data_IF_615793174365
#
_entry.id   IF_615793174365
#
_cell.length_a   1.000
_cell.length_b   1.000
_cell.length_c   1.000
_cell.angle_alpha   90.00
_cell.angle_beta   90.00
_cell.angle_gamma   90.00
#
_symmetry.space_group_name_H-M   'P 1'
#
loop_
_entity.id
_entity.type
_entity.pdbx_description
1 polymer ?
#
# COMPACT_ATOMS: atom_id res chain seq x y z
N UNK A 1 -2.31 -15.82 -4.60
CA UNK A 1 -0.81 -15.41 -4.38
C UNK A 1 -1.39 -13.68 -3.97
N UNK A 2 -1.74 -13.22 -2.75
CA UNK A 2 -2.36 -11.86 -2.25
C UNK A 2 -1.08 -10.83 -2.02
N UNK A 3 -1.60 -9.78 -2.63
CA UNK A 3 -0.49 -9.13 -2.98
C UNK A 3 -0.63 -8.14 -1.67
N UNK A 4 0.08 -7.44 -1.21
CA UNK A 4 0.17 -6.75 0.33
C UNK A 4 -0.78 -5.76 -0.12
N UNK A 5 -2.19 -5.37 0.22
CA UNK A 5 -2.85 -4.32 0.24
C UNK A 5 -2.32 -3.03 -0.07
N UNK A 6 -1.94 -1.91 -0.96
CA UNK A 6 -1.74 -0.97 -1.30
C UNK A 6 -1.53 0.08 -0.30
N UNK A 7 -1.13 0.33 0.28
CA UNK A 7 -1.07 1.47 1.10
C UNK A 7 -0.82 2.91 1.33
N UNK A 8 -1.37 3.88 1.63
CA UNK A 8 -1.35 4.86 1.24
C UNK A 8 -1.38 6.41 2.50
N UNK A 9 -0.05 6.68 2.36
CA UNK A 9 0.75 7.35 3.53
C UNK A 9 0.32 9.35 3.04
N UNK A 10 -0.69 9.87 3.19
CA UNK A 10 -0.59 11.22 2.99
C UNK A 10 0.39 11.91 3.91
N UNK A 11 0.87 13.00 3.26
CA UNK A 11 1.58 14.23 4.02
C UNK A 11 1.11 14.65 5.86
N UNK A 12 0.05 14.71 5.19
CA UNK A 12 -1.18 15.00 7.07
C UNK A 12 -2.23 14.29 6.63
N UNK A 13 -2.71 13.53 7.91
CA UNK A 13 -3.75 12.35 7.72
C UNK A 13 -3.44 11.12 8.46
N UNK A 14 -4.45 10.50 8.37
CA UNK A 14 -3.85 9.22 8.37
C UNK A 14 -3.74 7.80 7.52
N UNK A 15 -2.70 6.70 7.98
CA UNK A 15 -2.74 6.04 6.88
C UNK A 15 -3.96 5.61 6.57
N UNK A 16 -4.54 5.72 4.81
CA UNK A 16 -5.36 4.62 4.12
C UNK A 16 -4.52 3.23 3.60
N UNK A 17 -5.59 2.33 3.56
CA UNK A 17 -5.22 0.93 2.51
C UNK A 17 -6.29 0.31 1.95
N UNK A 18 -6.13 0.07 0.63
CA UNK A 18 -7.41 -0.72 -0.45
C UNK A 18 -7.02 -1.85 -0.48
N UNK A 19 -8.27 -2.42 -0.26
CA UNK A 19 -8.27 -4.09 0.00
C UNK A 19 -9.29 -4.28 -1.45
N UNK A 20 -8.67 -5.87 -1.80
CA UNK A 20 -9.70 -6.69 -2.45
C UNK A 20 -10.72 -7.53 -1.48
N UNK A 21 -11.97 -6.72 -1.40
CA UNK A 21 -13.21 -7.35 -0.26
C UNK A 21 -14.39 -6.61 -0.49
N UNK A 22 -15.47 -7.04 -0.27
CA UNK A 22 -16.88 -7.67 -0.09
C UNK A 22 -16.98 -6.43 1.18
N UNK A 23 -16.39 -6.65 1.98
CA UNK A 23 -16.37 -6.30 3.38
C UNK A 23 -15.22 -6.19 4.13
N UNK A 24 -15.13 -4.68 4.78
CA UNK A 24 -14.20 -3.95 5.29
C UNK A 24 -13.50 -4.48 6.17
N UNK A 25 -15.07 -5.00 7.34
CA UNK A 25 -14.53 -5.29 8.69
C UNK A 25 -13.20 -6.50 8.71
N UNK A 26 -13.59 -7.18 8.03
CA UNK A 26 -12.31 -8.27 7.95
C UNK A 26 -11.00 -8.42 7.82
N UNK A 27 -10.75 -6.64 7.14
CA UNK A 27 -9.32 -6.34 7.47
C UNK A 27 -9.05 -5.23 8.74
N UNK A 28 -10.08 -5.36 9.32
CA UNK A 28 -9.97 -4.37 10.99
C UNK A 28 -9.25 -5.16 12.03
N UNK A 29 -9.49 -6.51 11.85
CA UNK A 29 -9.31 -7.23 13.16
C UNK A 29 -7.84 -7.42 13.17
N UNK A 30 -6.79 -7.17 12.68
CA UNK A 30 -5.40 -6.98 12.47
C UNK A 30 -4.46 -6.03 12.05
N UNK A 31 -5.47 -4.89 11.96
CA UNK A 31 -4.78 -3.56 11.00
C UNK A 31 -5.16 -2.64 12.26
N UNK A 32 -3.83 -1.51 12.80
CA UNK A 32 -4.02 -0.34 13.49
C UNK A 32 -4.48 0.58 13.18
N UNK A 33 -4.83 0.40 11.41
CA UNK A 33 -5.74 1.67 10.71
C UNK A 33 -7.47 2.00 10.69
N UNK A 34 -7.65 2.81 11.32
CA UNK A 34 -9.24 3.44 11.94
C UNK A 34 -9.85 2.61 10.83
N UNK A 35 -11.60 1.95 10.54
CA UNK A 35 -12.05 1.46 9.28
C UNK A 35 -12.86 2.33 8.88
N UNK A 36 -12.62 3.61 8.62
CA UNK A 36 -13.14 4.68 8.11
C UNK A 36 -11.68 4.56 6.69
N UNK A 37 -10.59 5.02 6.74
CA UNK A 37 -9.73 4.76 5.65
C UNK A 37 -9.28 3.30 5.45
N UNK A 38 -10.20 2.14 5.82
CA UNK A 38 -9.93 1.07 4.66
C UNK A 38 -10.93 0.82 3.53
N UNK A 39 -10.43 1.18 2.65
CA UNK A 39 -11.53 1.35 1.23
C UNK A 39 -10.99 0.19 0.54
N UNK A 40 -12.59 -0.46 -0.11
CA UNK A 40 -12.71 -2.00 -0.65
C UNK A 40 -12.82 -0.97 -2.17
N UNK A 41 -12.00 -2.20 -3.09
CA UNK A 41 -12.67 -2.43 -4.89
C UNK A 41 -13.21 -3.57 -4.59
N UNK A 42 -14.02 -3.92 -5.49
CA UNK A 42 -15.13 -4.71 -5.86
C UNK A 42 -14.49 -5.68 -6.76
N UNK A 43 -14.94 -7.60 -6.76
CA UNK A 43 -14.12 -8.58 -7.08
C UNK A 43 -13.77 -8.55 -8.80
N UNK A 44 -14.70 -7.51 -9.37
CA UNK A 44 -14.96 -7.31 -10.82
C UNK A 44 -13.20 -6.61 -11.01
N UNK A 45 -12.85 -6.16 -10.67
CA UNK A 45 -11.70 -5.08 -10.69
C UNK A 45 -10.72 -6.76 -10.35
N UNK A 46 -10.17 -7.50 -10.01
CA UNK A 46 -9.43 -8.57 -9.92
C UNK A 46 -9.52 -9.00 -11.14
N UNK A 47 -8.61 -9.64 -11.35
CA UNK A 47 -7.70 -10.18 -13.02
C UNK A 47 -8.56 -9.78 -14.09
N UNK A 48 -9.04 -8.86 -14.15
CA UNK A 48 -9.89 -8.45 -15.18
C UNK A 48 -8.88 -7.75 -16.24
N UNK A 49 -9.33 -8.23 -17.14
CA UNK A 49 -8.58 -7.76 -19.06
C UNK A 49 -9.26 -6.34 -19.06
N UNK A 50 -10.03 -5.39 -18.60
CA UNK A 50 -10.51 -4.22 -19.03
C UNK A 50 -10.25 -3.14 -17.61
N UNK A 51 -11.02 -3.93 -16.45
CA UNK A 51 -11.14 -2.65 -15.71
C UNK A 51 -9.51 -2.75 -14.50
N UNK A 52 -8.98 -1.65 -14.42
CA UNK A 52 -7.97 -1.68 -13.21
C UNK A 52 -8.09 -1.35 -11.71
N UNK A 53 -7.61 -1.91 -10.57
CA UNK A 53 -7.89 -1.57 -9.41
C UNK A 53 -6.67 -0.39 -9.04
N UNK A 54 -6.09 -0.29 -9.90
CA UNK A 54 -5.25 0.70 -9.86
C UNK A 54 -6.17 2.18 -10.01
N UNK A 55 -7.29 2.05 -10.85
CA UNK A 55 -8.26 3.19 -11.47
C UNK A 55 -8.59 3.40 -9.80
N UNK A 56 -9.46 2.65 -8.83
CA UNK A 56 -9.47 3.11 -7.64
C UNK A 56 -8.75 3.78 -6.63
N UNK A 57 -7.67 2.53 -6.44
CA UNK A 57 -6.80 3.78 -5.81
C UNK A 57 -6.77 4.84 -5.99
N UNK A 58 -6.35 5.08 -7.54
CA UNK A 58 -5.99 6.64 -7.57
C UNK A 58 -7.40 7.64 -7.28
N UNK A 59 -8.18 7.02 -7.68
CA UNK A 59 -8.99 7.86 -7.18
C UNK A 59 -8.88 8.07 -5.40
N UNK A 60 -8.76 7.16 -4.47
CA UNK A 60 -8.49 7.44 -3.16
C UNK A 60 -7.24 8.31 -3.35
N UNK A 61 -6.16 7.96 -4.05
CA UNK A 61 -5.29 9.24 -3.91
C UNK A 61 -5.19 10.69 -4.39
N UNK A 62 -6.72 10.77 -5.38
CA UNK A 62 -7.06 12.05 -5.40
C UNK A 62 -8.01 12.58 -4.34
N UNK A 63 -8.36 11.71 -3.70
CA UNK A 63 -9.91 12.17 -2.07
C UNK A 63 -8.44 13.00 -1.49
N UNK A 64 -7.09 11.50 -1.13
CA UNK A 64 -6.82 12.07 0.11
C UNK A 64 -5.33 13.35 -0.34
N UNK A 65 -4.69 13.54 -1.51
CA UNK A 65 -3.71 14.36 -1.73
C UNK A 65 -3.98 15.21 -3.22
N UNK A 66 -4.97 15.01 -3.91
CA UNK A 66 -5.72 15.98 -4.84
C UNK A 66 -5.18 15.79 -6.09
N UNK A 67 -5.95 16.19 -7.31
CA UNK A 67 -5.22 15.87 -8.66
C UNK A 67 -3.87 16.20 -9.02
N UNK A 68 -3.01 17.00 -8.49
CA UNK A 68 -1.65 17.19 -8.58
C UNK A 68 -0.63 17.16 -7.60
N UNK A 69 -1.21 15.90 -6.66
CA UNK A 69 -0.06 15.32 -5.80
C UNK A 69 1.03 14.51 -6.48
N UNK A 70 2.17 15.13 -5.42
CA UNK A 70 3.16 14.65 -5.82
C UNK A 70 3.41 12.74 -4.50
N UNK A 71 3.89 11.98 -5.91
CA UNK A 71 3.17 10.44 -5.35
C UNK A 71 4.67 9.52 -5.48
N UNK A 72 4.93 9.87 -4.40
CA UNK A 72 5.97 8.28 -4.12
C UNK A 72 5.65 7.09 -4.33
N UNK A 73 6.34 6.01 -5.73
CA UNK A 73 6.06 4.82 -5.81
C UNK A 73 7.14 4.22 -5.61
N UNK A 74 7.24 2.83 -5.00
CA UNK A 74 8.46 1.72 -4.92
C UNK A 74 8.70 1.20 -6.38
N UNK A 75 8.77 1.44 -7.40
CA UNK A 75 9.39 1.39 -8.65
C UNK A 75 9.72 -0.34 -8.09
N UNK A 76 10.87 -0.47 -7.76
CA UNK A 76 11.76 -2.04 -7.50
C UNK A 76 10.78 -2.98 -6.89
N UNK A 77 9.63 -2.29 -6.18
CA UNK A 77 8.55 -3.55 -5.54
C UNK A 77 8.16 -4.83 -6.42
N UNK A 78 8.55 -5.93 -5.58
CA UNK A 78 7.73 -7.70 -6.21
C UNK A 78 6.56 -7.10 -6.55
N UNK A 79 5.74 -6.39 -5.83
CA UNK A 79 4.23 -6.33 -5.88
C UNK A 79 3.38 -5.34 -6.87
N UNK A 80 4.41 -4.28 -7.01
CA UNK A 80 4.51 -2.90 -7.74
C UNK A 80 5.07 -3.30 -9.13
N UNK A 81 3.70 -3.87 -10.30
CA UNK A 81 4.41 -3.80 -11.16
C UNK A 81 3.90 -2.85 -12.71
N UNK A 82 4.69 -3.36 -13.17
CA UNK A 82 5.00 -1.77 -14.68
C UNK A 82 3.41 -1.44 -15.35
N UNK A 83 2.43 -2.75 -14.98
CA UNK A 83 0.85 -2.35 -15.86
C UNK A 83 0.39 -1.68 -14.22
N UNK A 84 0.53 -1.82 -13.00
CA UNK A 84 0.05 -1.29 -12.03
C UNK A 84 0.68 0.35 -12.10
N UNK A 85 2.06 0.56 -12.69
CA UNK A 85 2.36 1.80 -12.62
C UNK A 85 2.04 2.68 -13.98
N UNK A 86 1.53 2.06 -15.21
CA UNK A 86 1.20 2.36 -16.36
C UNK A 86 -0.60 2.81 -16.02
N UNK A 87 -0.85 1.93 -15.58
CA UNK A 87 -2.76 2.42 -14.80
C UNK A 87 -3.08 4.01 -13.87
N UNK A 88 -1.76 3.55 -13.37
CA UNK A 88 -1.89 4.87 -12.02
C UNK A 88 -1.82 6.39 -12.87
N UNK A 89 -0.31 6.27 -14.15
CA UNK A 89 -0.11 7.42 -14.66
C UNK A 89 -1.01 7.82 -15.21
N UNK A 90 -2.09 6.47 -16.12
CA UNK A 90 -2.87 7.28 -16.88
C UNK A 90 -4.52 7.44 -16.10
N UNK A 91 -4.48 7.20 -15.12
CA UNK A 91 -5.63 7.72 -13.86
C UNK A 91 -5.16 9.34 -13.00
N UNK A 92 -4.07 9.03 -12.88
CA UNK A 92 -3.59 10.64 -12.37
C UNK A 92 -2.76 11.50 -13.35
N UNK A 93 -3.31 12.12 -14.68
CA UNK A 93 -2.29 12.52 -15.71
C UNK A 93 -2.06 13.50 -14.72
N UNK A 94 -2.10 14.58 -13.89
CA UNK A 94 -1.95 15.69 -13.08
C UNK A 94 -0.86 15.47 -12.29
N UNK A 95 -0.67 13.97 -11.66
CA UNK A 95 -0.22 13.92 -10.92
C UNK A 95 1.80 13.75 -11.33
N UNK A 96 2.86 13.89 -9.97
CA UNK A 96 4.26 13.83 -10.73
C UNK A 96 4.31 12.55 -9.69
N UNK A 97 4.43 11.66 -10.29
CA UNK A 97 5.45 9.92 -9.62
C UNK A 97 6.58 10.50 -9.80
N UNK A 98 7.30 10.18 -8.29
CA UNK A 98 8.73 10.10 -7.64
C UNK A 98 8.73 8.26 -7.56
N UNK A 99 10.27 8.20 -8.01
CA UNK A 99 10.78 6.37 -7.26
C UNK A 99 10.97 6.69 -6.22
N UNK A 100 10.61 6.04 -5.07
CA UNK A 100 10.62 6.25 -3.60
C UNK A 100 10.73 4.54 -3.10
N UNK A 101 11.70 3.76 -4.09
CA UNK A 101 12.02 2.62 -3.96
C UNK A 101 12.61 3.14 -2.72
N UNK A 102 12.81 1.59 -1.68
CA UNK A 102 13.56 1.58 -0.42
C UNK A 102 13.15 2.00 0.38
N UNK A 103 12.83 3.34 0.34
CA UNK A 103 12.73 4.45 1.07
C UNK A 103 11.92 4.44 2.45
N UNK A 104 11.11 3.16 3.17
CA UNK A 104 10.51 3.04 4.02
C UNK A 104 11.67 1.38 4.13
N UNK A 105 11.96 1.21 3.71
CA UNK A 105 13.42 0.05 3.95
C UNK A 105 14.64 0.83 5.18
N UNK A 106 14.97 1.82 4.30
CA UNK A 106 15.77 2.51 4.87
C UNK A 106 15.36 3.17 6.40
N UNK A 107 14.11 3.83 6.53
CA UNK A 107 13.45 3.94 7.91
C UNK A 107 13.77 2.66 8.89
N UNK A 108 13.33 1.27 8.19
CA UNK A 108 13.29 0.72 8.65
C UNK A 108 14.72 -0.27 9.61
N UNK A 109 15.45 0.17 8.88
CA UNK A 109 17.13 -0.02 9.81
C UNK A 109 17.18 0.02 11.24
N UNK A 110 16.44 0.67 11.87
CA UNK A 110 16.79 1.46 13.32
C UNK A 110 15.94 0.42 13.97
N UNK A 111 16.55 -0.92 14.25
CA UNK A 111 14.89 -1.15 15.25
C UNK A 111 14.71 -1.09 16.53
N UNK A 112 13.50 -0.77 17.11
CA UNK A 112 12.91 -0.76 18.37
C UNK A 112 13.41 -1.88 18.94
N UNK A 113 13.41 -1.74 20.66
CA UNK A 113 13.62 -2.50 21.24
C UNK A 113 12.37 -3.95 21.22
N UNK A 114 10.98 -3.72 20.94
CA UNK A 114 10.21 -4.76 20.57
C UNK A 114 10.81 -5.72 19.62
N UNK A 115 11.07 -5.31 18.29
CA UNK A 115 12.10 -5.96 17.54
C UNK A 115 13.37 -6.45 17.35
N UNK A 116 14.09 -5.84 18.26
CA UNK A 116 15.05 -6.40 18.66
C UNK A 116 14.68 -7.57 19.60
N UNK A 117 13.62 -7.49 20.58
CA UNK A 117 13.48 -9.18 21.64
C UNK A 117 12.73 -10.28 20.50
N UNK A 118 12.47 -9.75 19.47
CA UNK A 118 11.62 -10.87 18.45
C UNK A 118 12.47 -11.31 17.61
N UNK A 119 13.59 -10.80 17.27
CA UNK A 119 15.03 -10.94 16.13
C UNK A 119 15.76 -11.92 17.07
N UNK A 120 15.79 -11.88 18.45
CA UNK A 120 16.43 -12.25 19.64
C UNK A 120 15.89 -13.64 19.84
N UNK A 121 14.55 -13.94 19.80
CA UNK A 121 13.66 -15.08 20.46
C UNK A 121 13.84 -15.91 19.01
N UNK A 122 13.75 -15.67 18.15
CA UNK A 122 13.97 -16.42 16.58
C UNK A 122 14.89 -16.64 16.49
N UNK A 123 16.13 -16.21 16.68
CA UNK A 123 17.77 -16.74 16.77
C UNK A 123 18.17 -17.68 17.62
N UNK A 124 17.18 -17.84 18.76
CA UNK A 124 17.36 -18.93 19.93
C UNK A 124 16.76 -19.95 19.54
N UNK A 125 15.50 -19.84 18.70
CA UNK A 125 14.56 -20.94 18.06
C UNK A 125 15.23 -21.78 16.33
N UNK A 126 16.20 -20.59 16.17
CA UNK A 126 17.40 -21.55 15.05
C UNK A 126 18.36 -22.19 15.46
N UNK A 127 19.05 -21.87 16.68
CA UNK A 127 19.98 -22.53 17.57
C UNK A 127 19.66 -23.77 18.07
N UNK A 128 17.83 -24.53 18.20
CA UNK A 128 17.95 -25.17 19.18
C UNK A 128 17.81 -26.63 18.04
#
# INVERSE_FOLDING_TARGET
MTLAPPTIRPLSGDVSTCHETSNPDSASGWLWIDTKNIHAYEDKYVHSATLSAFDVIAQTIKDLGGEKACIGVGLGGYYYSAKAHADLIRALPQASFVDADLLVNWIRIVKSPAELALMRQAGQLLMR
#
